data_IF_382062051494
#
_entry.id   IF_382062051494
#
_cell.length_a   1.000
_cell.length_b   1.000
_cell.length_c   1.000
_cell.angle_alpha   90.00
_cell.angle_beta   90.00
_cell.angle_gamma   90.00
#
_symmetry.space_group_name_H-M   'P 1'
#
loop_
_entity.id
_entity.type
_entity.pdbx_description
1 polymer ?
#
# COMPACT_ATOMS: atom_id res chain seq x y z
N UNK A 1 13.84 12.38 -2.45
CA UNK A 1 14.47 11.04 -2.51
C UNK A 1 13.46 9.73 -1.47
N UNK A 2 12.73 9.48 -2.59
CA UNK A 2 11.71 7.96 -1.58
C UNK A 2 12.51 7.95 -0.23
N UNK A 3 12.70 7.20 1.00
CA UNK A 3 13.23 6.17 1.82
C UNK A 3 12.54 5.43 1.69
N UNK A 4 12.50 4.32 1.89
CA UNK A 4 11.97 2.64 2.29
C UNK A 4 11.94 3.10 3.99
N UNK A 5 10.53 2.67 4.02
CA UNK A 5 9.79 2.79 5.41
C UNK A 5 10.29 1.82 6.30
N UNK A 6 10.67 1.60 7.74
CA UNK A 6 11.09 0.23 8.08
C UNK A 6 10.06 -0.49 8.15
N UNK A 7 10.42 -1.73 8.37
CA UNK A 7 9.21 -3.59 7.88
C UNK A 7 10.72 -4.27 8.85
N UNK A 8 9.77 -5.10 9.91
CA UNK A 8 9.86 -5.96 10.33
C UNK A 8 9.09 -7.22 9.32
N UNK A 9 9.52 -8.49 9.56
CA UNK A 9 8.68 -9.94 9.52
C UNK A 9 8.33 -10.79 10.70
N UNK A 10 7.15 -10.28 10.94
CA UNK A 10 6.22 -10.98 12.06
C UNK A 10 5.86 -12.44 11.89
N UNK A 11 5.85 -13.13 10.79
CA UNK A 11 5.23 -14.55 10.25
C UNK A 11 6.14 -14.85 9.01
N UNK A 12 5.44 -15.71 8.53
CA UNK A 12 5.44 -16.38 7.36
C UNK A 12 5.54 -15.60 6.22
N UNK A 13 4.29 -14.86 6.41
CA UNK A 13 3.60 -14.07 5.13
C UNK A 13 3.06 -12.85 5.65
N UNK A 14 3.47 -12.48 6.90
CA UNK A 14 3.17 -11.45 7.67
C UNK A 14 4.32 -10.29 7.18
N UNK A 15 4.15 -9.15 7.02
CA UNK A 15 5.38 -7.96 7.40
C UNK A 15 4.88 -6.72 7.95
N UNK A 16 4.93 -6.33 9.12
CA UNK A 16 4.95 -4.83 9.99
C UNK A 16 5.41 -3.54 9.45
N UNK A 17 4.93 -2.68 8.50
CA UNK A 17 5.04 -1.52 8.39
C UNK A 17 5.11 -0.08 9.61
N UNK A 18 6.40 0.15 10.01
CA UNK A 18 6.47 1.10 10.48
C UNK A 18 6.51 2.68 10.16
N UNK A 19 5.70 3.78 10.66
CA UNK A 19 5.99 5.30 10.23
C UNK A 19 6.41 5.82 10.68
N UNK A 20 7.25 4.75 12.13
CA UNK A 20 8.04 6.17 13.07
C UNK A 20 8.83 7.12 12.53
N UNK A 21 9.18 6.96 11.36
CA UNK A 21 9.80 8.43 10.83
C UNK A 21 9.16 9.86 10.91
N UNK A 22 7.59 9.47 10.85
CA UNK A 22 7.12 10.44 10.93
C UNK A 22 6.44 10.62 12.10
N UNK A 23 6.23 10.05 12.94
CA UNK A 23 5.75 10.55 14.25
C UNK A 23 6.82 10.75 15.46
N UNK A 24 7.82 11.82 14.89
CA UNK A 24 8.54 12.45 15.39
C UNK A 24 8.21 13.64 16.37
N UNK A 25 8.53 14.21 17.50
CA UNK A 25 7.80 15.26 18.69
C UNK A 25 8.07 16.54 17.50
N UNK A 26 6.79 17.01 17.62
CA UNK A 26 5.91 18.08 16.92
C UNK A 26 5.09 18.77 17.67
N UNK A 27 4.68 20.36 17.42
CA UNK A 27 3.79 20.82 18.33
C UNK A 27 2.91 20.70 18.23
N UNK A 28 2.26 19.62 17.76
CA UNK A 28 0.64 18.97 17.43
C UNK A 28 0.65 17.89 18.25
N UNK A 29 1.88 17.03 18.38
CA UNK A 29 2.07 15.44 18.53
C UNK A 29 1.45 15.30 19.63
N UNK A 30 1.10 16.40 20.91
CA UNK A 30 0.58 16.44 22.18
C UNK A 30 -1.15 15.55 22.02
N UNK A 31 -1.88 15.91 20.32
CA UNK A 31 -3.08 15.68 19.84
C UNK A 31 -3.20 14.09 18.75
N UNK A 32 -1.77 13.67 18.62
CA UNK A 32 -1.20 12.91 18.05
C UNK A 32 -1.90 11.22 18.68
N UNK A 33 -2.50 10.58 18.29
CA UNK A 33 -2.37 8.68 18.86
C UNK A 33 -1.47 8.27 18.73
N UNK A 34 -0.47 8.11 17.70
CA UNK A 34 0.58 7.87 17.55
C UNK A 34 1.88 8.92 17.60
N UNK A 35 2.96 8.39 18.56
CA UNK A 35 4.03 9.32 18.61
C UNK A 35 5.82 8.22 18.55
N UNK A 36 6.67 8.54 18.90
CA UNK A 36 7.80 8.04 18.63
C UNK A 36 7.59 6.56 19.24
N UNK A 37 7.48 6.37 20.46
CA UNK A 37 7.58 5.75 21.22
C UNK A 37 6.68 4.28 21.21
N UNK A 38 5.16 4.66 20.28
CA UNK A 38 4.55 4.23 19.40
C UNK A 38 4.01 4.29 18.56
N UNK A 39 4.48 4.05 17.62
CA UNK A 39 4.35 4.45 16.12
C UNK A 39 3.18 3.68 15.47
N UNK A 40 2.99 4.52 14.45
CA UNK A 40 1.72 3.98 13.42
C UNK A 40 1.90 3.22 12.76
N UNK A 41 1.71 1.78 12.79
CA UNK A 41 2.40 0.56 11.93
C UNK A 41 1.24 -0.16 11.31
N UNK A 42 1.27 -0.60 10.10
CA UNK A 42 0.53 -1.46 9.50
C UNK A 42 0.96 -2.75 8.70
N UNK A 43 0.41 -3.52 9.39
CA UNK A 43 0.05 -5.01 8.90
C UNK A 43 0.09 -5.45 7.51
N UNK A 44 0.60 -5.96 6.78
CA UNK A 44 0.25 -6.41 5.07
C UNK A 44 0.93 -7.97 4.95
N UNK A 45 -0.02 -8.27 4.59
CA UNK A 45 0.01 -9.85 4.65
C UNK A 45 0.42 -10.20 2.72
N UNK A 46 1.11 -11.73 3.29
CA UNK A 46 1.23 -11.78 1.27
C UNK A 46 0.11 -12.63 0.43
N UNK A 47 -0.76 -13.57 1.71
CA UNK A 47 -1.96 -13.90 0.59
C UNK A 47 -2.98 -12.93 0.64
N UNK A 48 -3.30 -11.75 1.28
CA UNK A 48 -3.92 -10.49 0.67
C UNK A 48 -3.68 -9.60 -0.63
N UNK A 49 -2.25 -9.72 -0.76
CA UNK A 49 -1.91 -9.21 -1.96
C UNK A 49 -2.00 -10.26 -3.06
N UNK A 50 -1.77 -11.54 -2.87
CA UNK A 50 -1.56 -12.32 -3.80
C UNK A 50 -3.44 -12.90 -4.33
N UNK A 51 -3.93 -12.58 -3.33
CA UNK A 51 -5.56 -12.81 -3.85
C UNK A 51 -6.17 -11.29 -4.81
N UNK A 52 -5.65 -10.11 -4.32
CA UNK A 52 -5.84 -8.70 -4.77
C UNK A 52 -5.09 -9.33 -6.47
N UNK A 53 -3.99 -9.07 -6.29
CA UNK A 53 -3.48 -9.53 -7.93
C UNK A 53 -4.07 -10.88 -8.54
N UNK A 54 -4.07 -12.21 -8.05
CA UNK A 54 -5.12 -12.84 -8.80
C UNK A 54 -6.71 -12.06 -9.27
N UNK A 55 -7.22 -11.68 -8.21
CA UNK A 55 -8.73 -10.85 -8.63
C UNK A 55 -8.39 -10.13 -9.99
N UNK A 56 -7.26 -8.98 -9.81
CA UNK A 56 -7.34 -8.00 -10.91
C UNK A 56 -6.35 -9.15 -12.16
N UNK A 57 -6.12 -10.67 -12.06
CA UNK A 57 -5.66 -10.72 -13.30
C UNK A 57 -6.84 -11.92 -13.68
N UNK A 58 -8.34 -12.40 -13.25
CA UNK A 58 -9.42 -12.85 -13.58
C UNK A 58 -10.10 -11.53 -13.75
N UNK A 59 -10.38 -10.65 -13.55
CA UNK A 59 -11.18 -9.45 -14.10
C UNK A 59 -10.66 -8.97 -15.14
N UNK A 60 -9.23 -8.97 -15.62
CA UNK A 60 -9.09 -8.99 -17.34
C UNK A 60 -8.83 -9.55 -18.06
N UNK A 61 -8.83 -10.95 -17.61
CA UNK A 61 -8.81 -12.39 -18.31
C UNK A 61 -10.14 -12.65 -18.65
N UNK A 62 -11.41 -12.20 -18.27
CA UNK A 62 -12.51 -12.19 -18.35
C UNK A 62 -12.91 -11.21 -19.43
N UNK A 63 -12.42 -10.23 -19.12
CA UNK A 63 -12.89 -8.93 -20.31
C UNK A 63 -12.03 -9.11 -21.61
N UNK A 64 -10.92 -9.91 -21.28
CA UNK A 64 -10.31 -10.30 -22.97
C UNK A 64 -10.79 -11.39 -23.59
N UNK A 65 -11.45 -12.23 -22.90
CA UNK A 65 -11.96 -13.16 -23.48
C UNK A 65 -13.34 -12.90 -23.85
N UNK A 66 -14.17 -11.68 -23.67
CA UNK A 66 -15.33 -10.95 -23.96
C UNK A 66 -14.71 -10.00 -25.29
N UNK A 67 -13.52 -9.80 -24.96
CA UNK A 67 -13.00 -8.93 -26.80
C UNK A 67 -12.19 -9.61 -27.81
N UNK A 68 -11.67 -10.37 -27.12
CA UNK A 68 -10.84 -11.07 -28.19
C UNK A 68 -11.14 -11.92 -29.27
N UNK A 69 -11.16 -12.32 -30.15
CA UNK A 69 -11.23 -13.84 -31.36
C UNK A 69 -11.62 -14.64 -30.59
N UNK A 70 -12.15 -15.52 -30.86
CA UNK A 70 -12.65 -17.04 -30.73
C UNK A 70 -10.86 -17.87 -31.25
N UNK A 71 -10.30 -17.59 -31.99
CA UNK A 71 -9.07 -18.16 -32.67
C UNK A 71 -7.74 -17.58 -31.28
N UNK A 72 -8.07 -17.20 -30.52
CA UNK A 72 -6.39 -16.80 -29.73
C UNK A 72 -6.89 -17.71 -28.42
N UNK A 73 -5.76 -17.72 -27.88
CA UNK A 73 -5.66 -19.35 -27.34
C UNK A 73 -5.54 -18.56 -25.50
N UNK A 74 -5.97 -19.49 -24.74
CA UNK A 74 -5.70 -18.62 -22.97
C UNK A 74 -4.49 -18.26 -22.75
N UNK A 75 -3.07 -19.06 -23.20
CA UNK A 75 -2.02 -18.32 -23.03
C UNK A 75 -1.32 -17.32 -23.68
N UNK A 76 -2.05 -16.73 -24.74
CA UNK A 76 -2.08 -15.41 -25.17
C UNK A 76 -2.56 -14.35 -24.41
N UNK A 77 -3.90 -15.00 -24.00
CA UNK A 77 -4.81 -14.35 -23.27
C UNK A 77 -3.90 -14.00 -21.84
N UNK A 78 -3.35 -14.87 -21.23
CA UNK A 78 -2.77 -14.59 -20.76
C UNK A 78 -1.48 -13.73 -19.92
N UNK A 79 -0.54 -13.72 -21.24
CA UNK A 79 0.27 -13.00 -21.55
C UNK A 79 0.03 -11.51 -21.78
N UNK A 80 -1.47 -11.32 -22.35
CA UNK A 80 -1.96 -9.92 -21.97
C UNK A 80 -1.57 -8.92 -21.23
N UNK A 81 -2.18 -10.41 -19.41
CA UNK A 81 -2.46 -9.50 -18.57
C UNK A 81 -1.58 -8.74 -18.01
N UNK A 82 -1.47 -7.07 -18.01
CA UNK A 82 -0.87 -6.46 -16.68
C UNK A 82 -1.26 -6.19 -15.94
N UNK A 83 -1.13 -6.70 -14.48
CA UNK A 83 -1.12 -6.38 -13.13
C UNK A 83 -0.65 -5.47 -12.78
N UNK A 84 -1.72 -3.99 -12.67
CA UNK A 84 -1.18 -2.38 -12.13
C UNK A 84 -1.28 -2.90 -11.04
N UNK A 85 0.27 -2.79 -10.11
CA UNK A 85 0.49 -3.04 -8.88
C UNK A 85 0.43 -1.66 -7.65
N UNK A 86 0.27 -0.53 -8.67
CA UNK A 86 -0.03 0.54 -8.26
C UNK A 86 -1.27 1.14 -7.57
N UNK A 87 -2.46 0.33 -8.28
CA UNK A 87 -3.92 0.63 -8.42
C UNK A 87 -3.92 -0.77 -7.08
N UNK A 88 -3.20 -1.74 -6.70
CA UNK A 88 -3.05 -2.29 -5.41
C UNK A 88 -2.77 -2.10 -4.24
N UNK A 89 -1.36 -1.06 -4.31
CA UNK A 89 -0.90 -0.59 -3.31
C UNK A 89 -1.91 0.82 -2.92
N UNK A 90 -2.30 1.21 -3.67
CA UNK A 90 -2.82 2.71 -4.10
C UNK A 90 -4.41 2.13 -2.61
N UNK A 91 -5.09 1.06 -3.12
CA UNK A 91 -6.37 1.07 -2.27
C UNK A 91 -5.80 0.53 -1.06
N UNK A 92 -4.97 -0.28 -1.04
CA UNK A 92 -4.33 -0.84 0.77
C UNK A 92 -3.81 0.34 1.74
N UNK A 93 -3.34 1.21 0.50
CA UNK A 93 -3.23 2.66 1.12
C UNK A 93 -4.45 3.57 1.64
N UNK A 94 -5.47 3.35 1.02
CA UNK A 94 -6.77 4.19 1.85
C UNK A 94 -7.25 3.92 2.81
N UNK A 95 -7.20 2.23 2.55
CA UNK A 95 -8.01 1.16 3.24
C UNK A 95 -7.06 0.91 4.65
N UNK A 96 -5.78 1.00 4.68
CA UNK A 96 -5.11 0.78 6.08
C UNK A 96 -4.57 2.18 6.63
N UNK A 97 -4.41 3.22 5.53
CA UNK A 97 -3.54 4.41 6.30
C UNK A 97 -4.91 5.63 6.42
N UNK A 98 -5.14 5.99 5.20
CA UNK A 98 -5.52 7.39 4.91
C UNK A 98 -7.44 6.97 5.54
N UNK A 99 -7.91 5.76 5.80
CA UNK A 99 -8.54 5.43 7.06
C UNK A 99 -8.37 5.92 8.60
N UNK A 100 -7.66 5.78 8.57
CA UNK A 100 -6.72 6.45 9.97
C UNK A 100 -6.78 7.51 10.22
N UNK A 101 -7.05 8.54 9.25
CA UNK A 101 -6.60 10.05 9.19
C UNK A 101 -7.17 10.85 10.48
N UNK A 102 -8.04 10.21 11.07
CA UNK A 102 -8.47 11.07 12.64
C UNK A 102 -7.40 10.47 13.58
N UNK A 103 -6.66 9.16 13.63
CA UNK A 103 -5.48 9.22 14.62
C UNK A 103 -4.49 9.56 13.98
N UNK A 104 -4.53 9.96 12.87
CA UNK A 104 -3.31 10.44 12.63
C UNK A 104 -3.33 12.07 11.73
N UNK A 105 -3.21 13.28 12.66
CA UNK A 105 -3.74 14.24 12.64
C UNK A 105 -2.68 15.34 11.34
N UNK A 106 -1.79 14.55 10.70
CA UNK A 106 -1.30 15.23 9.89
C UNK A 106 -1.64 14.23 8.56
N UNK A 107 -2.35 13.65 8.59
CA UNK A 107 -3.02 13.50 7.07
C UNK A 107 -5.07 14.00 7.54
N UNK A 108 -5.32 14.54 8.26
CA UNK A 108 -6.52 15.34 8.57
C UNK A 108 -6.49 17.04 8.29
N UNK A 109 -6.81 17.07 6.88
CA UNK A 109 -7.27 18.51 6.57
C UNK A 109 -8.27 19.02 7.20
N UNK A 110 -8.85 18.65 8.18
CA UNK A 110 -9.87 19.20 8.70
C UNK A 110 -8.76 19.87 10.63
N UNK A 111 -8.04 19.66 10.43
CA UNK A 111 -7.43 19.35 11.62
C UNK A 111 -5.57 20.31 11.79
N UNK A 112 -5.28 20.20 10.58
CA UNK A 112 -4.30 20.61 9.94
C UNK A 112 -4.13 21.51 8.68
N UNK A 113 -3.28 22.33 8.37
CA UNK A 113 -3.37 23.00 6.96
C UNK A 113 -3.28 22.29 5.79
N UNK A 114 -4.19 22.05 5.17
CA UNK A 114 -4.65 21.23 3.98
C UNK A 114 -3.09 20.97 2.86
N UNK A 115 -2.59 22.44 2.92
CA UNK A 115 -1.19 21.96 2.11
C UNK A 115 -0.53 21.69 2.36
N UNK A 116 -0.07 21.46 3.60
CA UNK A 116 0.80 20.88 4.70
C UNK A 116 0.55 19.40 4.36
N UNK A 117 -0.95 18.71 4.90
CA UNK A 117 -1.51 17.58 4.88
C UNK A 117 -1.41 16.76 3.18
N UNK A 118 -1.52 17.77 2.53
CA UNK A 118 -1.44 17.28 0.97
C UNK A 118 0.09 16.93 0.97
N UNK A 119 1.14 17.68 0.97
CA UNK A 119 2.43 17.69 1.01
C UNK A 119 2.92 16.30 1.67
N UNK A 120 2.78 16.02 3.03
CA UNK A 120 2.78 15.28 4.03
C UNK A 120 2.38 13.68 3.68
N UNK A 121 1.05 14.00 2.75
CA UNK A 121 0.39 12.36 2.71
C UNK A 121 0.89 11.86 1.33
N UNK A 122 1.50 13.26 0.69
CA UNK A 122 2.21 12.77 -1.30
C UNK A 122 3.94 11.70 -0.15
N UNK A 123 4.20 12.70 0.71
CA UNK A 123 5.96 12.29 0.93
C UNK A 123 5.56 10.26 1.59
N UNK A 124 4.86 10.29 2.49
CA UNK A 124 4.40 8.92 3.16
C UNK A 124 3.55 7.81 2.19
N UNK A 125 3.40 8.22 1.12
CA UNK A 125 2.94 7.49 -0.34
C UNK A 125 3.75 7.10 -1.06
N UNK A 126 4.68 7.81 -1.23
CA UNK A 126 6.31 7.52 -1.94
C UNK A 126 6.62 6.83 -1.39
N UNK A 127 7.25 6.84 0.10
CA UNK A 127 7.84 5.77 0.87
C UNK A 127 7.17 4.39 1.08
N UNK A 128 5.59 4.53 1.56
CA UNK A 128 5.20 3.80 1.67
C UNK A 128 5.06 2.60 -0.12
N UNK A 129 4.93 3.69 -0.89
CA UNK A 129 4.77 3.13 -2.43
C UNK A 129 6.20 1.85 -2.64
N UNK A 130 7.25 3.07 -2.20
CA UNK A 130 8.33 1.85 -2.42
C UNK A 130 8.84 1.07 -1.15
N UNK A 131 8.30 1.04 0.20
CA UNK A 131 8.48 -0.19 1.23
C UNK A 131 7.37 -1.27 0.49
N UNK A 132 6.43 -0.85 -0.64
CA UNK A 132 5.33 -2.50 -0.44
C UNK A 132 5.63 -2.90 -1.67
N UNK A 133 6.79 -2.13 -2.61
CA UNK A 133 7.30 -2.67 -3.73
C UNK A 133 8.16 -4.03 -3.08
N UNK A 134 9.07 -3.43 -2.22
CA UNK A 134 10.26 -4.25 -1.70
C UNK A 134 9.22 -5.67 -1.13
N UNK A 135 8.43 -5.98 -0.06
CA UNK A 135 7.63 -6.52 0.73
C UNK A 135 6.76 -7.13 -0.66
N UNK A 136 6.57 -6.89 -1.64
CA UNK A 136 5.95 -7.62 -2.68
C UNK A 136 6.85 -8.42 -3.22
N UNK A 137 8.19 -7.60 -3.41
CA UNK A 137 9.70 -8.62 -4.19
C UNK A 137 9.71 -10.19 -2.78
N UNK A 138 9.51 -9.96 -2.01
CA UNK A 138 9.13 -11.00 -0.93
C UNK A 138 8.17 -11.93 -0.88
N UNK A 139 7.03 -10.77 -0.82
CA UNK A 139 5.89 -12.42 -1.03
C UNK A 139 6.04 -13.17 -2.28
N UNK A 140 6.83 -12.44 -2.95
CA UNK A 140 7.12 -13.51 -4.37
C UNK A 140 7.87 -14.80 -4.54
N UNK A 141 8.74 -14.35 -3.55
CA UNK A 141 9.67 -15.52 -3.20
C UNK A 141 9.32 -16.82 -2.32
N UNK A 142 7.77 -16.48 -1.69
CA UNK A 142 7.09 -17.73 -1.18
C UNK A 142 6.30 -18.54 -2.38
N UNK A 143 6.30 -17.77 -2.84
CA UNK A 143 5.11 -18.73 -3.70
C UNK A 143 5.68 -19.73 -5.36
#
# INVERSE_FOLDING_TARGET
MSNILNYSIIGLEDFNISFEKYCTPCEIQKYCKYGKNEPFTVVINCSDLNRAKEKVKFDQLQKLQKTEDVSVTYEELVRKVKINLQNIFSQIWQDKVKAQKEEIRCLDTSKVDAMLVAQQGQDWWQDFNSTMKAINGECEKII
#
